data_IF_322119767148
#
_entry.id   IF_322119767148
#
_cell.length_a   1.000
_cell.length_b   1.000
_cell.length_c   1.000
_cell.angle_alpha   90.00
_cell.angle_beta   90.00
_cell.angle_gamma   90.00
#
_symmetry.space_group_name_H-M   'P 1'
#
loop_
_entity.id
_entity.type
_entity.pdbx_description
1 polymer ?
#
# COMPACT_ATOMS: atom_id res chain seq x y z
N UNK A 1 -1.58 -1.16 31.57
CA UNK A 1 -0.07 -1.27 32.43
C UNK A 1 0.82 -2.29 31.07
N UNK A 2 1.75 -1.78 30.72
CA UNK A 2 2.98 -2.41 29.58
C UNK A 2 3.54 -3.32 30.89
N UNK A 3 3.53 -4.40 30.63
CA UNK A 3 4.04 -5.55 30.90
C UNK A 3 5.39 -5.75 30.00
N UNK A 4 6.18 -5.00 29.48
CA UNK A 4 7.20 -4.91 27.97
C UNK A 4 8.45 -4.68 28.56
N UNK A 5 9.06 -4.25 30.14
CA UNK A 5 10.20 -3.70 29.87
C UNK A 5 10.92 -4.69 31.14
N UNK A 6 10.35 -6.08 31.84
CA UNK A 6 11.06 -6.73 32.16
C UNK A 6 12.02 -7.62 31.52
N UNK A 7 11.65 -8.13 30.52
CA UNK A 7 12.33 -9.13 29.91
C UNK A 7 13.76 -9.16 29.10
N UNK A 8 14.00 -8.00 29.28
CA UNK A 8 15.44 -8.00 28.44
C UNK A 8 16.31 -8.24 29.12
N UNK A 9 17.23 -9.04 29.01
CA UNK A 9 19.09 -8.90 29.24
C UNK A 9 19.93 -8.16 29.52
N UNK A 10 20.52 -7.25 30.11
CA UNK A 10 21.02 -6.09 30.04
C UNK A 10 22.54 -6.63 29.38
N UNK A 11 22.83 -5.12 28.78
CA UNK A 11 24.01 -5.59 27.40
C UNK A 11 25.38 -6.15 27.93
N UNK A 12 25.68 -5.82 29.32
CA UNK A 12 26.82 -6.24 30.14
C UNK A 12 26.85 -8.11 30.08
N UNK A 13 25.57 -8.48 30.78
CA UNK A 13 25.41 -9.92 30.97
C UNK A 13 25.04 -10.68 29.60
N UNK A 14 25.02 -9.77 28.25
CA UNK A 14 24.60 -10.45 27.49
C UNK A 14 26.40 -11.05 27.11
N UNK A 15 27.50 -10.13 26.96
CA UNK A 15 28.63 -9.58 26.72
C UNK A 15 29.53 -11.16 27.42
N UNK A 16 28.80 -11.20 28.78
CA UNK A 16 28.99 -12.48 29.86
C UNK A 16 28.56 -14.03 29.22
N UNK A 17 27.73 -13.94 28.74
CA UNK A 17 27.15 -15.11 28.15
C UNK A 17 27.47 -15.06 27.34
N UNK A 18 27.89 -14.79 25.87
CA UNK A 18 28.45 -14.95 25.30
C UNK A 18 30.13 -15.47 25.18
N UNK A 19 31.09 -15.07 26.07
CA UNK A 19 32.55 -15.18 26.32
C UNK A 19 32.52 -16.28 26.98
N UNK A 20 31.50 -16.98 27.73
CA UNK A 20 31.30 -18.17 28.35
C UNK A 20 30.92 -19.40 27.39
N UNK A 21 30.06 -19.02 26.81
CA UNK A 21 29.55 -20.10 25.90
C UNK A 21 30.06 -20.67 24.66
N UNK A 22 31.26 -19.63 24.31
CA UNK A 22 32.16 -19.49 23.27
C UNK A 22 33.85 -20.58 24.04
N UNK A 23 33.93 -20.26 25.19
CA UNK A 23 34.91 -20.70 25.92
C UNK A 23 34.50 -21.77 27.07
N UNK A 24 33.05 -22.34 26.95
CA UNK A 24 33.14 -23.86 28.07
C UNK A 24 31.68 -24.09 27.34
N UNK A 25 31.20 -24.10 26.57
CA UNK A 25 29.72 -24.28 25.75
C UNK A 25 30.02 -25.41 25.59
N UNK A 26 30.83 -26.05 25.27
CA UNK A 26 31.44 -27.39 24.65
C UNK A 26 31.51 -28.75 25.97
N UNK A 27 32.32 -27.92 27.01
CA UNK A 27 32.96 -28.65 28.04
C UNK A 27 32.17 -29.24 29.12
N UNK A 28 30.92 -28.01 29.59
CA UNK A 28 30.24 -28.19 30.66
C UNK A 28 29.46 -28.95 30.30
N UNK A 29 28.44 -29.99 31.24
CA UNK A 29 27.43 -30.46 31.21
C UNK A 29 25.80 -29.77 31.90
N UNK A 30 26.38 -28.21 32.30
CA UNK A 30 25.02 -27.35 32.15
C UNK A 30 25.77 -26.18 32.40
N UNK A 31 25.74 -25.48 30.97
CA UNK A 31 26.73 -23.79 30.91
C UNK A 31 25.60 -22.89 31.60
N UNK A 32 24.40 -23.33 31.19
CA UNK A 32 23.06 -22.48 31.69
C UNK A 32 23.11 -21.66 33.16
N UNK A 33 23.15 -23.14 33.73
CA UNK A 33 22.95 -23.19 35.15
C UNK A 33 24.21 -22.55 36.00
N UNK A 34 25.52 -22.59 35.17
CA UNK A 34 26.53 -22.25 36.34
C UNK A 34 26.68 -20.73 35.78
N UNK A 35 26.25 -19.80 34.23
CA UNK A 35 26.43 -18.66 34.26
C UNK A 35 25.03 -18.15 35.36
N UNK A 36 23.90 -18.47 34.90
CA UNK A 36 22.72 -18.27 36.38
C UNK A 36 23.13 -18.06 37.61
N UNK A 37 24.62 -18.15 37.94
CA UNK A 37 25.24 -17.85 39.61
C UNK A 37 26.12 -17.11 39.20
N UNK A 38 26.63 -16.58 37.70
CA UNK A 38 27.19 -15.37 37.78
C UNK A 38 26.44 -13.67 37.11
N UNK A 39 24.99 -14.09 36.74
CA UNK A 39 24.52 -12.84 36.48
C UNK A 39 23.31 -13.21 36.97
N UNK A 40 22.54 -12.12 37.32
CA UNK A 40 21.07 -11.59 37.95
C UNK A 40 19.96 -12.33 37.10
N UNK A 41 20.27 -13.75 36.71
CA UNK A 41 19.42 -13.98 35.61
C UNK A 41 18.75 -15.89 35.36
N UNK A 42 18.08 -16.48 35.33
CA UNK A 42 17.48 -17.58 35.84
C UNK A 42 18.14 -18.36 34.67
N UNK A 43 18.90 -19.29 34.92
CA UNK A 43 19.62 -20.62 33.52
C UNK A 43 18.42 -20.79 32.55
N UNK A 44 16.91 -20.20 32.77
CA UNK A 44 16.03 -20.51 31.82
C UNK A 44 15.91 -19.53 30.70
N UNK A 45 15.79 -18.20 31.22
CA UNK A 45 16.36 -17.01 30.32
C UNK A 45 17.17 -16.39 29.71
N UNK A 46 18.65 -17.22 30.56
CA UNK A 46 19.86 -17.05 29.86
C UNK A 46 19.48 -18.34 28.59
N UNK A 47 19.14 -19.23 28.64
CA UNK A 47 18.94 -20.43 27.61
C UNK A 47 18.16 -19.81 26.00
N UNK A 48 17.00 -19.28 26.86
CA UNK A 48 16.18 -18.63 25.53
C UNK A 48 16.78 -17.53 25.28
N UNK A 49 17.65 -16.63 25.69
CA UNK A 49 18.29 -15.53 25.27
C UNK A 49 19.42 -15.96 23.79
N UNK A 50 20.28 -16.79 24.54
CA UNK A 50 21.49 -17.93 23.59
C UNK A 50 20.86 -18.09 22.32
N UNK A 51 19.74 -19.02 22.91
CA UNK A 51 18.90 -20.13 21.22
C UNK A 51 18.62 -18.93 21.04
N UNK A 52 17.92 -18.14 20.53
CA UNK A 52 17.09 -16.78 20.10
C UNK A 52 17.64 -15.79 19.17
N UNK A 53 19.26 -15.74 20.14
CA UNK A 53 19.80 -14.23 19.95
C UNK A 53 21.24 -14.02 19.87
N UNK A 54 21.91 -15.20 20.73
CA UNK A 54 23.89 -15.02 20.75
C UNK A 54 24.21 -15.84 20.28
N UNK A 55 23.68 -17.05 20.22
CA UNK A 55 24.70 -18.23 19.81
C UNK A 55 24.97 -17.90 17.91
N UNK A 56 26.52 -17.64 17.61
CA UNK A 56 27.11 -17.34 16.88
C UNK A 56 26.95 -18.33 15.23
N UNK A 57 26.13 -19.15 15.74
CA UNK A 57 26.05 -20.63 14.54
C UNK A 57 24.62 -20.09 14.34
N UNK A 58 24.07 -19.67 14.49
CA UNK A 58 22.78 -19.23 14.34
C UNK A 58 22.61 -17.87 13.53
N UNK A 59 22.01 -18.01 12.32
CA UNK A 59 21.80 -16.99 11.29
C UNK A 59 20.39 -16.49 11.73
N UNK A 60 20.79 -15.76 13.05
CA UNK A 60 19.34 -15.17 13.64
C UNK A 60 18.70 -13.68 12.68
N UNK A 61 20.29 -12.78 12.20
CA UNK A 61 19.97 -11.66 11.84
C UNK A 61 19.11 -11.58 10.16
N UNK A 62 20.08 -12.20 9.49
CA UNK A 62 19.27 -12.65 7.91
C UNK A 62 17.62 -12.79 7.95
N UNK A 63 17.17 -12.21 7.32
CA UNK A 63 15.58 -12.70 7.09
C UNK A 63 15.66 -13.96 6.31
N UNK A 64 14.09 -14.52 6.22
CA UNK A 64 14.41 -15.50 5.42
C UNK A 64 13.89 -15.15 4.37
N UNK A 65 14.90 -16.10 3.00
CA UNK A 65 14.65 -16.26 1.66
C UNK A 65 13.33 -17.09 1.43
N UNK A 66 12.82 -16.43 0.24
CA UNK A 66 11.43 -16.97 -0.24
C UNK A 66 11.16 -18.43 -0.69
N UNK A 67 12.88 -19.36 -1.05
CA UNK A 67 12.62 -20.50 -0.46
C UNK A 67 12.52 -21.25 0.83
N UNK A 68 12.85 -20.13 1.43
CA UNK A 68 12.95 -20.99 2.97
C UNK A 68 11.09 -20.67 3.63
N UNK A 69 10.74 -19.71 3.23
CA UNK A 69 9.72 -19.50 3.40
C UNK A 69 8.50 -20.42 2.67
N UNK A 70 8.69 -20.64 1.23
CA UNK A 70 8.04 -21.66 0.69
C UNK A 70 8.32 -22.97 1.65
N UNK A 71 9.31 -23.38 1.74
CA UNK A 71 9.47 -24.98 2.10
C UNK A 71 8.93 -24.93 4.10
N UNK A 72 8.97 -23.70 4.30
CA UNK A 72 8.34 -24.09 5.40
C UNK A 72 6.56 -24.22 5.36
N UNK A 73 6.17 -23.29 4.58
CA UNK A 73 4.64 -23.88 4.34
C UNK A 73 4.27 -24.99 4.06
N UNK A 74 5.09 -25.32 2.88
CA UNK A 74 4.52 -26.99 2.54
C UNK A 74 5.08 -27.92 3.50
N UNK A 75 6.26 -27.88 4.30
CA UNK A 75 6.64 -28.89 5.12
C UNK A 75 5.29 -28.64 6.17
N UNK A 76 5.11 -27.73 6.49
CA UNK A 76 4.23 -27.66 7.76
C UNK A 76 2.56 -27.70 7.41
N UNK A 77 2.18 -27.60 6.25
CA UNK A 77 1.31 -28.42 5.60
C UNK A 77 1.29 -29.64 5.29
N UNK A 78 1.70 -30.53 4.94
CA UNK A 78 2.19 -31.99 4.53
C UNK A 78 2.25 -32.48 6.41
N UNK A 79 3.31 -32.44 6.91
CA UNK A 79 3.06 -32.72 8.61
C UNK A 79 1.75 -32.17 9.28
N UNK A 80 1.01 -31.11 9.14
CA UNK A 80 -0.04 -31.04 9.87
C UNK A 80 -1.20 -32.18 10.23
N UNK A 81 -0.87 -32.57 8.67
CA UNK A 81 -2.34 -33.77 8.02
C UNK A 81 -1.65 -34.40 8.74
N UNK A 82 -0.92 -34.85 9.35
CA UNK A 82 -0.13 -36.47 9.80
C UNK A 82 0.06 -36.47 11.22
N UNK A 83 0.09 -35.38 11.68
CA UNK A 83 0.30 -35.30 13.28
C UNK A 83 -0.76 -34.94 13.98
N UNK A 84 -2.16 -34.54 13.75
CA UNK A 84 -2.80 -34.36 14.63
C UNK A 84 -3.17 -32.95 14.74
N UNK A 85 -2.37 -31.93 13.79
CA UNK A 85 -2.49 -30.71 14.11
C UNK A 85 -1.05 -29.76 14.61
N UNK A 86 -0.49 -31.28 15.73
CA UNK A 86 0.75 -30.67 16.34
C UNK A 86 2.46 -30.69 15.82
N UNK A 87 2.64 -28.93 15.18
CA UNK A 87 3.85 -28.99 14.46
C UNK A 87 4.84 -29.88 15.00
N UNK A 88 5.88 -30.30 14.74
CA UNK A 88 7.12 -30.53 15.07
C UNK A 88 8.38 -29.57 14.74
N UNK A 89 8.66 -28.46 15.35
CA UNK A 89 9.68 -27.22 14.74
C UNK A 89 11.02 -27.28 15.33
N UNK A 90 11.43 -28.73 15.79
CA UNK A 90 12.65 -29.42 16.23
C UNK A 90 13.29 -30.41 14.57
N UNK A 91 12.07 -30.79 14.12
CA UNK A 91 12.02 -31.42 13.24
C UNK A 91 12.50 -30.53 11.99
N UNK A 92 11.79 -29.15 11.61
CA UNK A 92 11.43 -28.71 10.66
C UNK A 92 12.97 -27.76 10.54
N UNK A 93 13.67 -27.24 11.53
CA UNK A 93 14.53 -26.58 11.72
C UNK A 93 15.79 -27.90 11.37
N UNK A 94 15.79 -28.97 11.58
CA UNK A 94 16.95 -29.54 11.15
C UNK A 94 16.62 -30.02 9.40
N UNK A 95 15.52 -30.23 9.23
CA UNK A 95 15.38 -30.37 7.74
C UNK A 95 15.54 -29.02 7.16
N UNK A 96 15.33 -27.46 7.67
CA UNK A 96 16.08 -26.42 7.17
C UNK A 96 17.68 -26.36 7.05
N UNK A 97 17.90 -27.10 7.90
CA UNK A 97 19.68 -27.01 8.29
C UNK A 97 20.30 -27.50 7.15
N UNK A 98 19.34 -29.32 6.98
CA UNK A 98 19.74 -29.78 5.81
C UNK A 98 19.98 -29.53 4.45
N UNK A 99 18.39 -29.15 4.69
CA UNK A 99 18.11 -28.09 2.94
C UNK A 99 18.92 -27.11 2.44
N UNK A 100 19.13 -26.26 3.32
CA UNK A 100 19.37 -24.89 3.08
C UNK A 100 21.57 -24.45 3.59
N UNK A 101 21.65 -25.75 4.17
CA UNK A 101 23.25 -25.38 5.26
C UNK A 101 22.85 -24.15 5.95
N UNK A 102 21.60 -23.70 6.48
CA UNK A 102 21.43 -22.37 7.64
C UNK A 102 20.69 -22.62 8.52
N UNK A 103 21.28 -23.04 9.77
CA UNK A 103 20.55 -22.84 11.31
C UNK A 103 20.01 -21.91 11.41
N UNK A 104 18.47 -21.84 11.25
CA UNK A 104 17.61 -21.12 11.84
C UNK A 104 17.00 -20.97 13.12
N UNK A 105 16.75 -19.85 13.86
CA UNK A 105 16.08 -19.78 14.87
C UNK A 105 14.42 -20.47 14.98
N UNK A 106 14.46 -21.09 16.05
CA UNK A 106 13.11 -21.84 16.24
C UNK A 106 11.85 -20.65 15.98
N UNK A 107 12.32 -19.70 17.00
CA UNK A 107 11.39 -18.27 16.87
C UNK A 107 11.02 -17.81 15.14
N UNK A 108 12.06 -17.45 15.00
CA UNK A 108 12.22 -16.94 13.33
C UNK A 108 11.06 -17.29 12.82
N UNK A 109 11.40 -19.28 12.54
CA UNK A 109 10.15 -19.61 11.50
C UNK A 109 8.82 -20.06 12.38
N UNK A 110 8.76 -19.84 13.57
CA UNK A 110 6.73 -20.02 14.17
C UNK A 110 6.70 -18.45 14.12
N UNK A 111 7.74 -17.56 14.28
CA UNK A 111 6.83 -16.02 13.93
C UNK A 111 6.30 -15.85 12.88
N UNK A 112 7.47 -16.35 11.53
CA UNK A 112 7.10 -16.41 9.83
C UNK A 112 5.79 -17.37 10.26
N UNK A 113 5.46 -18.41 10.18
CA UNK A 113 4.16 -19.32 10.48
C UNK A 113 2.85 -18.50 11.08
N UNK A 114 2.91 -18.19 11.91
CA UNK A 114 2.07 -17.39 13.14
C UNK A 114 1.66 -16.42 12.07
N UNK A 115 2.52 -15.46 11.84
CA UNK A 115 2.40 -14.36 10.83
C UNK A 115 1.53 -14.83 9.34
N UNK A 116 1.84 -15.51 8.85
CA UNK A 116 1.33 -16.13 7.95
C UNK A 116 -0.28 -16.62 8.50
N UNK A 117 0.14 -17.94 9.20
CA UNK A 117 -1.70 -17.78 9.79
C UNK A 117 -2.72 -16.97 9.89
N UNK A 118 -2.26 -16.12 10.53
CA UNK A 118 -3.29 -14.76 10.94
C UNK A 118 -3.38 -14.19 9.85
N UNK A 119 -2.87 -13.75 8.98
CA UNK A 119 -3.02 -13.06 7.69
C UNK A 119 -3.90 -13.92 6.97
N UNK A 120 -3.83 -15.46 6.76
CA UNK A 120 -4.54 -16.14 6.10
C UNK A 120 -5.97 -16.39 7.02
N UNK A 121 -6.31 -16.19 7.94
CA UNK A 121 -7.21 -16.12 8.79
C UNK A 121 -8.04 -14.87 8.92
N UNK A 122 -7.32 -13.46 8.76
CA UNK A 122 -7.84 -12.37 8.71
C UNK A 122 -8.26 -12.07 6.99
N UNK A 123 -7.47 -12.67 6.10
CA UNK A 123 -8.24 -12.69 4.85
C UNK A 123 -9.40 -13.55 4.61
N UNK A 124 -9.49 -14.12 5.28
CA UNK A 124 -10.73 -15.26 5.30
C UNK A 124 -12.28 -14.23 6.30
N UNK A 125 -11.36 -13.96 8.00
CA UNK A 125 -12.48 -13.38 8.04
C UNK A 125 -12.78 -11.92 7.08
N UNK A 126 -11.89 -10.95 6.60
CA UNK A 126 -12.16 -10.18 5.52
C UNK A 126 -13.02 -10.61 4.70
N UNK A 127 -12.79 -11.50 4.18
CA UNK A 127 -13.50 -12.18 2.58
C UNK A 127 -15.27 -12.71 3.23
N UNK A 128 -14.88 -12.86 4.75
CA UNK A 128 -16.20 -13.54 4.76
C UNK A 128 -16.74 -12.33 5.46
N UNK A 129 -16.79 -10.95 6.07
CA UNK A 129 -16.93 -10.00 6.69
C UNK A 129 -17.40 -9.06 4.90
N UNK A 130 -16.58 -9.27 4.45
CA UNK A 130 -16.89 -8.74 3.02
C UNK A 130 -18.30 -9.33 2.34
N UNK A 131 -18.08 -10.63 2.35
CA UNK A 131 -19.80 -11.13 1.99
C UNK A 131 -20.55 -11.44 3.42
N UNK A 132 -20.56 -11.13 4.32
CA UNK A 132 -21.42 -10.80 5.25
C UNK A 132 -21.70 -9.12 4.78
N UNK A 133 -21.11 -8.17 4.64
CA UNK A 133 -21.14 -6.84 4.40
C UNK A 133 -22.05 -6.49 2.84
N UNK A 134 -21.30 -7.37 2.01
CA UNK A 134 -22.23 -7.34 0.63
C UNK A 134 -23.27 -7.73 0.86
N UNK A 135 -24.24 -8.87 1.58
CA UNK A 135 -25.28 -9.62 1.29
C UNK A 135 -26.05 -8.57 2.44
N UNK A 136 -25.52 -8.02 3.36
CA UNK A 136 -26.29 -6.59 4.20
C UNK A 136 -26.15 -6.10 3.58
N UNK A 137 -25.39 -5.01 2.14
CA UNK A 137 -25.72 -4.28 1.03
C UNK A 137 -26.76 -4.47 0.55
N UNK A 138 -27.34 -5.69 -0.05
CA UNK A 138 -28.45 -5.93 -0.42
C UNK A 138 -29.52 -5.82 0.06
N UNK A 139 -29.88 -5.76 1.24
CA UNK A 139 -30.75 -5.04 1.88
C UNK A 139 -30.87 -3.29 2.45
N UNK A 140 -30.90 -3.19 0.81
CA UNK A 140 -31.92 -1.86 0.44
C UNK A 140 -30.60 -0.70 1.18
N UNK A 141 -29.62 -0.38 -0.35
CA UNK A 141 -29.20 1.01 -0.44
C UNK A 141 -30.37 2.05 -0.89
N UNK A 142 -31.18 2.45 0.26
CA UNK A 142 -31.79 3.77 0.23
C UNK A 142 -31.39 4.50 -0.94
N UNK A 143 -32.08 4.65 -1.75
CA UNK A 143 -31.53 5.44 -3.22
C UNK A 143 -32.12 6.72 -2.11
N UNK A 144 -30.60 7.49 -1.82
CA UNK A 144 -30.28 8.98 -1.26
C UNK A 144 -31.37 9.78 -2.06
N UNK A 145 -32.75 10.07 -1.32
CA UNK A 145 -33.26 10.95 -2.20
C UNK A 145 -32.33 11.87 -3.33
N UNK A 146 -32.51 12.07 -4.61
CA UNK A 146 -31.95 13.35 -5.49
C UNK A 146 -32.37 14.08 -4.44
N UNK A 147 -30.47 14.89 -3.74
CA UNK A 147 -30.61 16.02 -2.92
C UNK A 147 -31.63 17.47 -3.68
N UNK A 148 -31.92 17.62 -5.12
CA UNK A 148 -32.80 18.33 -5.75
C UNK A 148 -33.45 17.62 -6.43
N UNK A 149 -34.74 17.89 -6.55
CA UNK A 149 -35.73 17.42 -7.40
C UNK A 149 -35.96 18.21 -8.91
N UNK A 150 -36.24 17.41 -9.74
CA UNK A 150 -36.31 17.65 -11.06
C UNK A 150 -37.40 19.06 -11.18
N UNK A 151 -38.41 19.46 -10.29
CA UNK A 151 -39.04 20.55 -10.13
C UNK A 151 -38.15 21.68 -9.55
N UNK A 152 -37.27 21.60 -8.43
CA UNK A 152 -36.76 22.50 -7.89
C UNK A 152 -35.00 22.92 -9.25
N UNK A 153 -34.76 22.10 -9.56
CA UNK A 153 -33.83 22.13 -10.77
C UNK A 153 -34.62 22.89 -11.33
N UNK A 154 -35.48 22.59 -12.57
CA UNK A 154 -36.30 23.79 -13.66
C UNK A 154 -36.72 24.87 -12.79
N UNK A 155 -36.99 25.35 -11.49
CA UNK A 155 -37.52 26.62 -10.40
C UNK A 155 -36.23 26.98 -10.42
N UNK A 156 -34.96 26.73 -9.93
CA UNK A 156 -33.12 27.49 -9.70
C UNK A 156 -32.76 27.98 -11.39
N UNK A 157 -33.13 27.31 -12.51
CA UNK A 157 -32.78 27.68 -13.94
C UNK A 157 -33.88 28.69 -14.12
N UNK A 158 -34.96 28.77 -14.14
CA UNK A 158 -35.92 29.94 -14.63
C UNK A 158 -35.29 30.86 -13.29
N UNK A 159 -35.23 31.33 -12.11
CA UNK A 159 -34.62 32.05 -11.62
C UNK A 159 -33.21 32.64 -11.82
N UNK A 160 -32.52 31.67 -12.20
CA UNK A 160 -30.97 32.04 -12.35
C UNK A 160 -31.27 32.43 -14.09
N UNK A 161 -31.85 32.36 -14.71
CA UNK A 161 -32.08 33.21 -15.92
C UNK A 161 -32.92 34.33 -15.66
N UNK A 162 -33.73 34.77 -14.86
CA UNK A 162 -33.83 36.28 -14.29
C UNK A 162 -33.45 36.92 -13.45
N UNK A 163 -32.52 36.49 -12.60
CA UNK A 163 -31.66 37.11 -11.64
C UNK A 163 -30.05 37.13 -11.53
N UNK A 164 -29.63 35.94 -13.00
CA UNK A 164 -28.32 35.44 -12.49
C UNK A 164 -27.25 36.32 -12.78
N UNK A 165 -27.67 37.69 -13.41
CA UNK A 165 -26.88 39.19 -13.67
C UNK A 165 -26.69 39.77 -12.04
N UNK A 166 -27.48 39.54 -11.29
CA UNK A 166 -28.01 39.81 -9.83
C UNK A 166 -26.27 39.41 -8.83
N UNK A 167 -25.66 40.17 -8.35
CA UNK A 167 -24.76 39.60 -7.04
C UNK A 167 -24.92 38.87 -6.04
N UNK A 168 -26.28 38.83 -5.88
CA UNK A 168 -27.36 38.18 -4.69
C UNK A 168 -28.13 37.17 -4.97
N UNK A 169 -28.00 36.60 -6.39
CA UNK A 169 -29.25 35.80 -7.28
C UNK A 169 -29.29 34.73 -6.20
N UNK A 170 -28.33 33.83 -5.60
CA UNK A 170 -28.45 32.91 -5.24
C UNK A 170 -28.97 32.86 -3.36
N UNK A 171 -28.92 33.87 -2.59
CA UNK A 171 -29.57 33.91 -1.96
C UNK A 171 -30.86 34.76 -1.92
N UNK A 172 -31.65 35.05 -3.28
CA UNK A 172 -32.70 35.61 -3.56
C UNK A 172 -33.39 33.89 -4.02
N UNK A 173 -32.94 33.02 -4.67
CA UNK A 173 -33.20 31.62 -4.47
C UNK A 173 -33.26 30.53 -3.40
N UNK A 174 -32.83 31.17 -2.69
CA UNK A 174 -32.36 30.18 -0.89
C UNK A 174 -34.30 30.84 -0.30
N UNK A 175 -34.08 32.50 -0.53
CA UNK A 175 -35.47 32.92 -0.07
C UNK A 175 -36.71 32.51 -0.58
N UNK A 176 -36.74 31.29 -1.78
CA UNK A 176 -37.82 31.15 -2.49
C UNK A 176 -37.82 29.13 -1.82
N UNK A 177 -36.66 28.59 -1.77
CA UNK A 177 -36.54 27.00 -1.39
C UNK A 177 -35.51 27.55 0.08
N UNK A 178 -36.17 27.69 1.14
CA UNK A 178 -34.94 27.84 2.29
C UNK A 178 -35.08 26.55 2.60
N UNK A 179 -35.43 24.92 2.43
CA UNK A 179 -34.51 24.34 2.02
C UNK A 179 -33.19 23.68 1.77
N UNK A 180 -33.00 24.80 0.91
CA UNK A 180 -31.73 24.54 0.36
C UNK A 180 -31.07 25.84 0.14
N UNK A 181 -29.83 25.76 0.88
CA UNK A 181 -28.83 27.05 1.34
C UNK A 181 -28.57 27.22 -0.31
N UNK A 182 -27.80 28.54 -0.02
CA UNK A 182 -27.48 29.56 -0.79
C UNK A 182 -25.70 28.95 -1.86
N UNK A 183 -25.51 27.77 -0.83
CA UNK A 183 -24.16 27.71 -1.02
C UNK A 183 -24.31 25.85 -1.82
N UNK A 184 -25.54 25.06 -1.54
CA UNK A 184 -26.14 24.88 -2.27
C UNK A 184 -26.19 24.64 -3.58
N UNK A 185 -27.50 25.58 -3.83
CA UNK A 185 -27.95 26.32 -4.97
C UNK A 185 -26.92 26.62 -5.85
N UNK A 186 -25.94 27.30 -5.59
CA UNK A 186 -24.73 27.82 -6.43
C UNK A 186 -23.77 26.51 -6.62
N UNK A 187 -23.65 25.28 -6.12
CA UNK A 187 -22.99 24.43 -6.48
C UNK A 187 -23.76 23.46 -7.27
N UNK A 188 -25.06 23.20 -7.10
CA UNK A 188 -25.66 22.67 -8.05
C UNK A 188 -25.84 23.36 -9.17
N UNK A 189 -26.06 24.64 -9.72
CA UNK A 189 -25.54 25.95 -10.42
C UNK A 189 -24.92 25.33 -11.16
N UNK A 190 -23.37 25.84 -10.82
CA UNK A 190 -22.41 25.60 -11.43
C UNK A 190 -21.69 24.09 -11.76
N UNK A 191 -22.43 22.67 -11.28
CA UNK A 191 -21.73 21.80 -11.86
C UNK A 191 -22.71 20.85 -12.75
N UNK A 192 -24.16 21.58 -12.44
CA UNK A 192 -25.21 20.40 -13.20
C UNK A 192 -26.03 21.58 -13.84
N UNK A 193 -26.43 22.55 -14.01
CA UNK A 193 -27.80 23.11 -14.22
C UNK A 193 -27.62 24.44 -15.49
N UNK A 194 -26.09 24.64 -14.92
CA UNK A 194 -25.34 26.32 -16.34
C UNK A 194 -25.86 25.71 -17.44
N UNK A 195 -26.27 26.22 -18.54
CA UNK A 195 -26.64 26.17 -19.82
C UNK A 195 -25.31 26.24 -20.61
N UNK A 196 -24.21 26.85 -19.97
CA UNK A 196 -23.23 27.19 -20.79
C UNK A 196 -22.29 26.24 -20.39
N UNK A 197 -22.32 24.89 -19.87
CA UNK A 197 -21.46 24.38 -18.98
C UNK A 197 -21.98 22.51 -20.54
N UNK A 198 -20.42 22.28 -21.06
CA UNK A 198 -20.71 21.14 -21.50
C UNK A 198 -20.80 20.27 -21.05
N UNK A 199 -21.52 19.48 -20.96
CA UNK A 199 -21.63 17.89 -20.28
C UNK A 199 -21.42 16.83 -20.45
N UNK A 200 -21.11 16.52 -22.19
CA UNK A 200 -19.93 15.79 -22.46
C UNK A 200 -18.89 15.10 -21.92
N UNK A 201 -18.62 13.43 -21.83
CA UNK A 201 -17.47 13.41 -21.59
C UNK A 201 -16.35 14.15 -22.23
N UNK A 202 -14.95 13.93 -21.43
CA UNK A 202 -14.26 15.15 -21.49
C UNK A 202 -13.40 13.96 -22.95
N UNK A 203 -13.28 14.57 -24.68
CA UNK A 203 -12.55 14.13 -25.33
C UNK A 203 -11.32 13.66 -25.00
N UNK A 204 -10.16 13.02 -26.28
CA UNK A 204 -9.02 12.67 -25.97
C UNK A 204 -7.77 13.53 -26.00
N UNK A 205 -8.56 14.55 -26.85
CA UNK A 205 -7.77 15.89 -26.90
C UNK A 205 -7.96 16.80 -25.64
N UNK A 206 -9.11 16.95 -25.13
CA UNK A 206 -8.67 17.46 -24.00
C UNK A 206 -8.39 16.40 -22.79
N UNK A 207 -8.30 15.70 -22.67
CA UNK A 207 -7.97 14.44 -21.79
C UNK A 207 -6.40 15.21 -22.26
N UNK A 208 -5.65 15.33 -22.70
CA UNK A 208 -4.43 15.56 -23.23
C UNK A 208 -4.05 17.24 -22.94
N UNK A 209 -4.94 17.87 -23.34
CA UNK A 209 -4.49 19.18 -22.88
C UNK A 209 -4.70 19.09 -21.12
N UNK A 210 -5.39 18.89 -20.46
CA UNK A 210 -5.43 18.88 -19.40
C UNK A 210 -4.13 18.33 -18.65
N UNK A 211 -3.97 17.71 -19.13
CA UNK A 211 -2.59 16.76 -18.23
C UNK A 211 -1.29 17.71 -18.93
N UNK A 212 -1.23 17.78 -20.07
CA UNK A 212 -0.03 19.06 -20.48
C UNK A 212 -0.35 20.20 -19.87
N UNK A 213 -1.33 20.98 -19.59
CA UNK A 213 -1.40 22.15 -18.69
C UNK A 213 -1.07 22.50 -17.59
N UNK A 214 -1.28 21.23 -16.71
CA UNK A 214 -0.60 21.06 -15.01
C UNK A 214 0.34 20.89 -15.04
N UNK A 215 1.01 20.27 -15.97
CA UNK A 215 2.16 19.78 -16.10
C UNK A 215 3.39 20.85 -16.18
N UNK A 216 2.82 21.91 -17.08
CA UNK A 216 3.72 23.47 -17.41
C UNK A 216 2.94 24.18 -16.45
N UNK A 217 1.72 24.51 -15.48
CA UNK A 217 1.44 25.41 -14.51
C UNK A 217 1.85 24.62 -13.27
N UNK A 218 2.40 23.87 -13.24
CA UNK A 218 2.03 22.89 -11.63
C UNK A 218 3.47 23.42 -10.80
N UNK A 219 3.10 24.75 -9.99
CA UNK A 219 4.05 25.05 -9.36
C UNK A 219 5.06 23.88 -8.20
N UNK A 220 6.23 24.30 -7.29
CA UNK A 220 6.59 23.69 -6.37
C UNK A 220 6.00 23.54 -5.39
N UNK A 221 4.85 23.45 -4.89
CA UNK A 221 3.68 23.19 -4.05
C UNK A 221 2.38 22.42 -5.02
N UNK A 222 2.46 21.91 -5.54
CA UNK A 222 1.94 20.56 -6.19
C UNK A 222 0.40 21.68 -6.51
N UNK A 223 0.21 23.04 -6.79
CA UNK A 223 -1.25 23.73 -6.38
C UNK A 223 -1.41 23.92 -7.94
N UNK A 224 -2.65 23.58 -8.25
CA UNK A 224 -3.32 23.54 -9.41
C UNK A 224 -4.00 25.21 -9.30
N UNK A 225 -4.05 25.96 -10.53
CA UNK A 225 -4.88 26.80 -10.46
C UNK A 225 -6.18 26.41 -11.76
N UNK A 226 -7.40 25.65 -10.73
CA UNK A 226 -8.47 25.11 -11.94
C UNK A 226 -8.99 26.32 -12.59
N UNK A 227 -9.22 27.58 -12.02
CA UNK A 227 -9.85 28.32 -12.92
C UNK A 227 -8.97 29.04 -14.32
N UNK A 228 -7.92 28.85 -14.21
CA UNK A 228 -6.79 29.47 -15.35
C UNK A 228 -6.91 28.07 -15.94
N UNK A 229 -6.84 26.69 -15.76
CA UNK A 229 -7.15 25.79 -16.78
C UNK A 229 -8.40 25.69 -17.11
N UNK A 230 -9.61 26.20 -16.56
CA UNK A 230 -10.64 26.43 -17.57
C UNK A 230 -11.14 27.25 -18.32
N UNK A 231 -10.22 28.73 -18.31
CA UNK A 231 -10.10 29.41 -19.28
C UNK A 231 -9.62 29.17 -20.71
N UNK A 232 -8.48 28.12 -20.00
CA UNK A 232 -7.26 27.96 -21.15
C UNK A 232 -8.04 26.39 -21.84
N UNK A 233 -8.65 26.28 -21.38
CA UNK A 233 -10.05 25.03 -22.05
C UNK A 233 -10.62 25.45 -22.94
N UNK A 234 -11.85 26.46 -22.53
CA UNK A 234 -12.56 27.43 -23.24
C UNK A 234 -11.81 28.23 -24.39
N UNK A 235 -10.46 28.73 -24.35
CA UNK A 235 -9.90 29.10 -25.28
C UNK A 235 -9.75 28.51 -26.46
N UNK A 236 -9.28 26.85 -25.96
CA UNK A 236 -8.79 26.42 -26.85
C UNK A 236 -9.89 25.38 -27.55
N UNK A 237 -11.02 25.32 -26.77
CA UNK A 237 -11.94 23.82 -27.31
C UNK A 237 -13.11 24.61 -27.30
N UNK A 238 -13.22 26.00 -26.85
CA UNK A 238 -14.51 26.39 -26.98
C UNK A 238 -16.25 25.85 -26.19
N UNK A 239 -15.40 25.24 -25.05
CA UNK A 239 -16.33 24.01 -24.33
C UNK A 239 -16.28 24.34 -23.00
N UNK A 240 -16.98 25.23 -22.31
CA UNK A 240 -16.64 25.44 -20.43
C UNK A 240 -17.03 24.27 -20.05
N UNK A 241 -16.06 23.93 -19.48
CA UNK A 241 -16.22 22.24 -18.73
C UNK A 241 -16.11 22.67 -16.96
N UNK A 242 -17.08 22.38 -16.23
CA UNK A 242 -17.19 22.24 -14.60
C UNK A 242 -15.71 22.06 -14.03
N UNK A 243 -15.40 22.82 -12.70
CA UNK A 243 -14.43 22.25 -12.11
C UNK A 243 -14.17 21.02 -11.47
N UNK A 244 -15.17 20.80 -10.96
CA UNK A 244 -15.67 19.59 -10.89
C UNK A 244 -15.26 18.51 -11.86
N UNK A 245 -15.51 18.29 -12.88
CA UNK A 245 -15.29 17.47 -14.25
C UNK A 245 -13.82 17.29 -14.43
N UNK A 246 -12.97 18.53 -14.26
CA UNK A 246 -11.53 18.29 -14.43
C UNK A 246 -10.89 17.82 -13.20
N UNK A 247 -11.21 17.97 -11.66
CA UNK A 247 -10.79 17.41 -10.82
C UNK A 247 -11.08 16.14 -10.71
N UNK A 248 -12.15 15.36 -11.01
CA UNK A 248 -12.43 14.03 -10.83
C UNK A 248 -11.68 13.59 -11.99
N UNK A 249 -11.80 14.15 -13.01
CA UNK A 249 -10.88 13.82 -14.21
C UNK A 249 -9.25 13.52 -13.26
N UNK A 250 -8.60 14.33 -13.27
CA UNK A 250 -7.24 14.58 -12.49
C UNK A 250 -6.81 13.81 -11.36
N UNK A 251 -7.81 13.61 -10.39
CA UNK A 251 -7.59 12.68 -9.43
C UNK A 251 -7.92 11.34 -9.39
N UNK A 252 -8.43 11.29 -10.28
CA UNK A 252 -8.88 9.46 -11.16
C UNK A 252 -7.19 9.34 -11.84
N UNK A 253 -6.91 9.95 -12.40
CA UNK A 253 -5.24 9.43 -13.14
C UNK A 253 -4.50 9.86 -12.65
N UNK A 254 -4.37 10.96 -11.63
CA UNK A 254 -2.78 11.44 -11.36
C UNK A 254 -1.92 10.38 -11.09
N UNK A 255 -2.36 9.12 -10.14
CA UNK A 255 -1.37 8.34 -10.12
C UNK A 255 -0.47 7.22 -11.65
N UNK A 256 -1.47 7.20 -12.43
CA UNK A 256 -0.90 6.59 -13.70
C UNK A 256 -0.55 7.46 -14.53
N UNK A 257 -0.50 8.93 -14.02
CA UNK A 257 0.13 9.96 -15.28
C UNK A 257 1.37 9.91 -14.52
N UNK A 258 1.89 10.37 -13.06
CA UNK A 258 2.88 9.71 -12.33
C UNK A 258 3.91 8.62 -12.70
N UNK A 259 3.30 7.28 -12.96
CA UNK A 259 4.03 6.52 -13.34
C UNK A 259 4.19 6.62 -14.60
N UNK A 260 3.64 7.13 -15.25
CA UNK A 260 4.04 6.76 -16.67
C UNK A 260 5.36 7.67 -16.97
N UNK A 261 5.46 8.88 -16.59
CA UNK A 261 6.99 9.83 -16.90
C UNK A 261 8.05 9.68 -16.38
N UNK A 262 8.31 8.23 -16.27
CA UNK A 262 9.42 7.32 -15.44
C UNK A 262 10.31 7.05 -16.77
N UNK A 263 9.93 6.78 -17.89
CA UNK A 263 10.52 6.78 -18.80
C UNK A 263 9.76 7.54 -20.45
N UNK A 264 10.91 8.48 -20.73
CA UNK A 264 10.70 9.12 -22.03
C UNK A 264 10.90 8.23 -23.03
N UNK A 265 9.69 7.64 -24.12
CA UNK A 265 9.65 7.05 -25.24
C UNK A 265 10.68 7.08 -26.31
N UNK A 266 11.31 8.00 -25.91
CA UNK A 266 12.21 8.71 -27.09
C UNK A 266 14.02 7.89 -26.65
N UNK A 267 13.79 7.72 -25.58
CA UNK A 267 15.77 7.03 -24.81
C UNK A 267 15.21 5.48 -25.72
N UNK A 268 14.76 5.03 -25.55
CA UNK A 268 14.56 3.70 -26.12
C UNK A 268 14.76 3.36 -27.51
N UNK A 269 14.90 4.39 -28.45
CA UNK A 269 14.93 3.77 -29.72
C UNK A 269 16.70 4.29 -30.11
N UNK A 270 17.47 5.30 -29.16
CA UNK A 270 18.36 5.16 -29.00
C UNK A 270 20.10 4.46 -28.71
N UNK A 271 19.16 3.27 -28.23
CA UNK A 271 20.14 1.54 -27.63
C UNK A 271 19.76 0.20 -28.00
N UNK A 272 19.24 0.79 -29.77
CA UNK A 272 18.77 -0.48 -30.29
C UNK A 272 19.80 -0.84 -31.78
N UNK A 273 21.36 0.15 -31.57
CA UNK A 273 22.03 0.28 -32.72
C UNK A 273 23.58 0.57 -32.08
N UNK A 274 23.91 -1.26 -31.07
CA UNK A 274 25.03 -1.87 -31.61
C UNK A 274 25.09 -2.97 -30.75
N UNK A 275 25.27 -4.04 -31.44
CA UNK A 275 25.90 -5.57 -31.08
C UNK A 275 25.42 -6.43 -29.76
N UNK A 276 25.49 -7.70 -30.59
CA UNK A 276 24.52 -8.90 -30.04
C UNK A 276 24.51 -9.03 -28.27
N UNK A 277 24.00 -9.28 -27.59
CA UNK A 277 24.03 -10.70 -26.66
C UNK A 277 22.64 -10.87 -26.03
N UNK A 278 22.44 -12.08 -26.38
CA UNK A 278 21.03 -13.16 -26.20
C UNK A 278 20.32 -12.58 -25.20
N UNK A 279 18.65 -11.83 -25.39
CA UNK A 279 18.14 -11.56 -24.63
C UNK A 279 16.44 -12.11 -25.21
N UNK A 280 15.98 -13.10 -24.37
CA UNK A 280 14.85 -13.74 -25.13
C UNK A 280 13.81 -12.96 -25.20
N UNK A 281 12.99 -12.44 -26.38
CA UNK A 281 11.89 -11.90 -26.64
C UNK A 281 10.99 -11.71 -25.78
N UNK A 282 10.64 -12.29 -24.67
CA UNK A 282 9.88 -12.61 -23.14
C UNK A 282 10.35 -12.20 -21.89
N UNK A 283 11.31 -11.45 -21.97
CA UNK A 283 12.61 -11.44 -20.44
C UNK A 283 11.52 -10.21 -19.83
N UNK A 284 11.31 -10.86 -18.38
CA UNK A 284 10.63 -9.77 -17.46
C UNK A 284 11.65 -8.64 -17.38
N UNK A 285 10.57 -7.85 -17.06
CA UNK A 285 11.35 -6.36 -16.34
C UNK A 285 12.45 -6.59 -15.42
N UNK A 286 12.29 -7.51 -14.61
CA UNK A 286 13.38 -7.85 -13.60
C UNK A 286 14.32 -8.69 -14.45
N UNK A 287 14.33 -9.26 -15.19
CA UNK A 287 15.66 -9.99 -16.22
C UNK A 287 16.18 -8.88 -16.83
N UNK A 288 15.48 -7.63 -17.28
CA UNK A 288 16.15 -6.60 -18.02
C UNK A 288 16.85 -5.71 -17.00
N UNK A 289 16.61 -5.21 -16.04
CA UNK A 289 17.22 -4.66 -14.87
C UNK A 289 18.20 -5.73 -13.93
N UNK A 290 18.65 -6.68 -14.37
CA UNK A 290 19.61 -7.88 -13.74
C UNK A 290 20.82 -8.10 -14.50
N UNK A 291 20.10 -7.96 -16.25
CA UNK A 291 21.39 -7.34 -16.86
C UNK A 291 22.04 -6.18 -17.15
N UNK A 292 20.95 -5.42 -16.52
CA UNK A 292 21.73 -3.85 -16.94
C UNK A 292 22.62 -3.82 -15.44
N UNK A 293 22.35 -4.28 -14.25
CA UNK A 293 23.29 -4.25 -13.24
C UNK A 293 24.37 -4.52 -13.66
N UNK A 294 24.21 -6.09 -14.24
CA UNK A 294 25.57 -7.11 -14.60
C UNK A 294 26.83 -6.12 -15.31
N UNK A 295 26.31 -4.98 -16.45
CA UNK A 295 26.76 -4.57 -16.96
C UNK A 295 27.88 -3.20 -16.55
N UNK A 296 28.15 -2.87 -15.31
CA UNK A 296 28.19 -1.78 -14.82
C UNK A 296 28.61 -2.11 -13.15
N UNK A 297 29.27 -3.02 -13.40
CA UNK A 297 30.30 -3.66 -12.35
C UNK A 297 31.09 -2.89 -10.86
N UNK A 298 30.22 -2.60 -9.96
CA UNK A 298 31.28 -1.83 -8.75
C UNK A 298 31.50 -3.32 -7.92
#
# INVERSE_FOLDING_TARGET
MHKSKLNRIDPASEKIILKYMLENGSSSSNPFAELSKLIPYSAKKIRQRWINNLDPHLIVHDPLNESEKSFIIKWVENNQLSSNGKIRWKVLIKEIKYVFGKLRSENQVKNYWYSKKRKSTNNINKSTKEKVFRSLKFKKRKQKEPLFSDYIDKNITVFMNKWGHLSNCYMKIHKKFPEYTSKQIRQRWVSKLDQSLCHEPLDKAEEIFVVQWIKDNQTAYDKIYWKKLIAALKEQFGKLRSENKLKNYWYSRKGQVLSKNCVSSEDRNMLLSQDDDDIPPNASRMEILCHEALKYNF
#
